data_IF_389657130742
#
_entry.id   IF_389657130742
#
_cell.length_a   1.000
_cell.length_b   1.000
_cell.length_c   1.000
_cell.angle_alpha   90.00
_cell.angle_beta   90.00
_cell.angle_gamma   90.00
#
_symmetry.space_group_name_H-M   'P 1'
#
loop_
_entity.id
_entity.type
_entity.pdbx_description
1 polymer ?
#
# COMPACT_ATOMS: atom_id res chain seq x y z
N UNK A 1 53.68 -9.44 9.14
CA UNK A 1 52.81 -9.56 9.18
C UNK A 1 51.54 -9.14 9.58
N UNK A 2 50.69 -8.50 8.21
CA UNK A 2 50.04 -7.12 8.13
C UNK A 2 48.60 -7.60 8.04
N UNK A 3 48.31 -7.25 9.15
CA UNK A 3 46.69 -7.46 9.51
C UNK A 3 45.88 -6.26 8.55
N UNK A 4 45.03 -7.49 7.89
CA UNK A 4 43.63 -7.01 7.00
C UNK A 4 42.72 -6.66 7.85
N UNK A 5 42.17 -5.76 8.08
CA UNK A 5 40.99 -4.87 8.47
C UNK A 5 39.76 -5.23 7.57
N UNK A 6 38.97 -6.10 7.40
CA UNK A 6 37.67 -6.37 7.01
C UNK A 6 37.08 -5.28 7.70
N UNK A 7 36.52 -4.00 7.22
CA UNK A 7 35.16 -3.56 7.30
C UNK A 7 34.10 -4.35 6.77
N UNK A 8 33.15 -4.81 8.24
CA UNK A 8 32.04 -4.67 7.36
C UNK A 8 31.14 -3.37 7.47
N UNK A 9 30.64 -3.22 5.85
CA UNK A 9 29.88 -2.20 5.59
C UNK A 9 28.32 -2.84 5.79
N UNK A 10 28.19 -2.83 6.64
CA UNK A 10 26.35 -3.08 7.08
C UNK A 10 25.44 -2.55 6.11
N UNK A 11 25.19 -2.79 4.66
CA UNK A 11 24.16 -2.27 3.66
C UNK A 11 22.89 -2.60 4.84
N UNK A 12 22.14 -1.01 4.77
CA UNK A 12 20.98 -1.01 5.67
C UNK A 12 20.33 -0.70 4.54
N UNK A 13 19.12 -2.10 4.35
CA UNK A 13 18.04 -2.32 3.47
C UNK A 13 17.09 -1.75 3.64
N UNK A 14 17.04 -0.08 2.58
CA UNK A 14 16.61 0.98 2.36
C UNK A 14 14.88 0.08 1.66
N UNK A 15 13.51 0.44 2.86
CA UNK A 15 12.64 -0.05 2.49
C UNK A 15 12.44 0.93 0.69
N UNK A 16 11.42 -0.03 -0.45
CA UNK A 16 11.71 0.31 -1.70
C UNK A 16 10.34 0.92 -1.80
N UNK A 17 9.78 1.78 -2.29
CA UNK A 17 8.59 2.28 -3.16
C UNK A 17 8.80 2.09 -4.28
N UNK A 18 7.12 1.27 -4.80
CA UNK A 18 7.19 1.85 -6.31
C UNK A 18 5.93 2.37 -6.83
N UNK A 19 6.23 3.78 -7.02
CA UNK A 19 4.39 4.47 -7.14
C UNK A 19 4.86 4.68 -8.59
N UNK A 20 3.00 5.17 -8.90
CA UNK A 20 3.24 5.42 -10.40
C UNK A 20 1.42 6.65 -9.98
N UNK A 21 1.30 7.06 -11.13
CA UNK A 21 0.24 8.03 -11.05
C UNK A 21 -0.17 8.10 -12.62
N UNK A 22 -1.22 8.67 -12.32
CA UNK A 22 -2.22 7.79 -14.22
C UNK A 22 -1.90 9.18 -14.84
N UNK A 23 -2.13 8.97 -16.03
CA UNK A 23 -1.60 10.53 -17.02
C UNK A 23 -3.21 10.87 -17.47
N UNK A 24 -3.80 11.96 -17.79
CA UNK A 24 -4.86 12.80 -18.23
C UNK A 24 -5.14 12.73 -19.71
N UNK A 25 -6.32 12.77 -20.38
CA UNK A 25 -6.45 12.92 -21.93
C UNK A 25 -5.11 13.81 -22.63
N UNK A 26 -4.37 14.41 -21.88
CA UNK A 26 -3.38 15.24 -22.35
C UNK A 26 -2.06 14.58 -22.49
N UNK A 27 -1.62 13.35 -21.83
CA UNK A 27 -0.61 12.62 -21.03
C UNK A 27 0.17 13.29 -20.43
N UNK A 28 -0.50 14.77 -19.57
CA UNK A 28 0.13 14.95 -18.43
C UNK A 28 0.08 14.21 -17.41
N UNK A 29 0.83 14.44 -16.43
CA UNK A 29 0.74 13.41 -14.75
C UNK A 29 -0.73 14.20 -14.11
N UNK A 30 -1.83 13.03 -13.91
CA UNK A 30 -3.24 13.59 -13.06
C UNK A 30 -2.29 14.23 -12.03
N UNK A 31 -3.03 15.59 -11.43
CA UNK A 31 -2.87 16.28 -10.00
C UNK A 31 -4.10 16.11 -9.48
N UNK A 32 -4.19 16.06 -8.25
CA UNK A 32 -5.10 15.75 -7.17
C UNK A 32 -5.67 16.92 -6.34
N UNK A 33 -6.63 17.56 -6.64
CA UNK A 33 -7.51 18.55 -6.27
C UNK A 33 -8.53 18.27 -5.69
N UNK A 34 -9.35 18.77 -4.45
CA UNK A 34 -10.33 18.36 -3.88
C UNK A 34 -10.62 17.98 -2.63
N UNK A 35 -11.49 17.21 -2.26
CA UNK A 35 -11.47 16.20 -0.87
C UNK A 35 -11.30 15.08 -1.09
N UNK A 36 -10.18 14.53 -0.22
CA UNK A 36 -9.89 12.78 0.23
C UNK A 36 -10.55 12.60 1.30
N UNK A 37 -11.54 10.99 1.40
CA UNK A 37 -11.65 10.48 2.32
C UNK A 37 -10.68 9.42 2.34
N UNK A 38 -9.84 8.98 3.86
CA UNK A 38 -9.25 7.57 4.33
C UNK A 38 -10.46 6.77 4.39
N UNK A 39 -10.47 6.00 3.47
CA UNK A 39 -11.18 4.17 4.16
C UNK A 39 -9.99 3.73 5.23
N UNK A 40 -11.31 3.09 6.09
CA UNK A 40 -10.36 2.15 6.79
C UNK A 40 -9.14 1.44 6.10
N UNK A 41 -8.06 0.84 6.90
CA UNK A 41 -6.88 0.40 6.13
C UNK A 41 -7.04 -0.80 6.98
N UNK A 42 -7.24 -1.58 5.41
CA UNK A 42 -7.00 -3.20 5.48
C UNK A 42 -5.13 -3.48 6.07
N UNK A 43 -4.93 -3.82 7.84
CA UNK A 43 -3.82 -3.71 7.91
C UNK A 43 -3.86 -4.95 9.02
N UNK A 44 -3.29 -5.97 8.88
CA UNK A 44 -3.00 -7.14 9.71
C UNK A 44 -1.56 -7.21 9.60
N UNK A 45 -0.90 -7.61 11.09
CA UNK A 45 0.21 -7.87 11.75
C UNK A 45 0.30 -9.41 12.28
N UNK A 46 1.71 -9.93 11.68
CA UNK A 46 1.68 -11.29 12.26
C UNK A 46 3.12 -11.54 13.02
N UNK A 47 2.96 -12.01 14.29
CA UNK A 47 4.29 -12.53 14.92
C UNK A 47 4.67 -14.25 14.13
N UNK A 48 5.93 -13.92 13.64
CA UNK A 48 6.61 -15.17 12.88
C UNK A 48 6.97 -16.03 14.42
N UNK A 49 6.50 -17.31 14.57
CA UNK A 49 7.37 -18.41 15.47
C UNK A 49 8.37 -18.57 14.98
N UNK A 50 9.33 -19.62 16.13
CA UNK A 50 10.49 -20.34 15.46
C UNK A 50 10.47 -20.67 15.27
N UNK A 51 9.26 -21.71 14.86
CA UNK A 51 8.69 -22.90 13.87
C UNK A 51 8.50 -22.27 12.45
N UNK A 52 8.72 -20.65 12.51
CA UNK A 52 8.27 -20.03 10.81
C UNK A 52 6.62 -20.22 10.67
N UNK A 53 6.05 -20.29 11.94
CA UNK A 53 4.26 -19.98 11.21
C UNK A 53 3.63 -18.77 11.64
N UNK A 54 3.32 -18.27 10.98
CA UNK A 54 2.41 -16.41 11.47
C UNK A 54 1.34 -16.79 11.93
N UNK A 55 1.56 -15.99 12.98
CA UNK A 55 0.08 -15.66 14.17
C UNK A 55 -0.17 -14.77 14.19
N UNK A 56 -1.70 -14.09 13.27
CA UNK A 56 -2.24 -12.71 13.77
C UNK A 56 -2.17 -12.37 14.93
N UNK A 57 -1.75 -11.05 14.92
CA UNK A 57 -1.71 -10.13 16.24
C UNK A 57 -3.20 -9.26 16.47
N UNK A 58 -4.11 -9.52 16.77
CA UNK A 58 -4.90 -8.77 16.77
C UNK A 58 -5.05 -7.02 17.24
N UNK A 59 -4.37 -7.48 18.91
CA UNK A 59 -3.70 -5.88 19.31
C UNK A 59 -2.93 -5.37 18.64
N UNK A 60 -1.96 -6.26 17.79
CA UNK A 60 -0.94 -5.20 16.83
C UNK A 60 -2.06 -4.34 16.13
N UNK A 61 -2.65 -5.38 15.27
CA UNK A 61 -3.25 -4.93 13.73
C UNK A 61 -4.37 -3.41 14.73
N UNK A 62 -5.19 -3.66 15.46
CA UNK A 62 -5.77 -2.29 16.13
C UNK A 62 -5.12 -1.15 16.31
N UNK A 63 -3.77 -1.51 17.07
CA UNK A 63 -2.79 -0.59 16.97
C UNK A 63 -2.36 0.15 16.18
N UNK A 64 -2.25 -1.15 15.38
CA UNK A 64 -1.39 -0.50 13.28
C UNK A 64 -2.92 0.21 13.04
N UNK A 65 -4.22 0.12 12.94
CA UNK A 65 -5.47 0.51 12.38
C UNK A 65 -5.97 2.30 12.75
N UNK A 66 -5.64 2.25 14.27
CA UNK A 66 -5.37 3.85 14.90
C UNK A 66 -4.65 4.55 14.56
N UNK A 67 -3.07 4.01 14.62
CA UNK A 67 -2.01 4.65 14.47
C UNK A 67 -1.77 5.57 12.46
N UNK A 68 -2.31 3.99 12.00
CA UNK A 68 -1.98 4.25 10.24
C UNK A 68 -2.62 6.00 9.89
N UNK A 69 -3.90 5.97 10.39
CA UNK A 69 -5.02 7.17 9.44
C UNK A 69 -4.47 8.38 10.26
N UNK A 70 -4.35 8.29 11.38
CA UNK A 70 -3.90 9.26 12.43
C UNK A 70 -2.23 10.26 11.39
N UNK A 71 -1.67 9.13 11.10
CA UNK A 71 -0.41 9.57 10.74
C UNK A 71 -0.92 10.39 9.04
N UNK A 72 -1.35 9.49 8.40
CA UNK A 72 -1.99 9.96 7.12
C UNK A 72 -2.72 11.15 7.37
N UNK A 73 -3.36 11.66 8.65
CA UNK A 73 -3.98 12.95 8.73
C UNK A 73 -2.49 14.22 8.46
N UNK A 74 -1.95 13.70 9.68
CA UNK A 74 -0.50 14.25 10.03
C UNK A 74 0.12 14.89 8.65
N UNK A 75 0.56 13.71 7.48
CA UNK A 75 1.48 13.81 6.63
C UNK A 75 0.25 14.56 5.57
N UNK A 76 -0.83 14.31 5.15
CA UNK A 76 -1.34 15.74 4.61
C UNK A 76 -1.81 16.76 5.32
N UNK A 77 -1.72 17.13 6.09
CA UNK A 77 -2.35 18.72 6.72
C UNK A 77 -1.10 19.44 6.13
N UNK A 78 -1.74 20.70 5.88
CA UNK A 78 -1.28 21.92 5.56
C UNK A 78 -1.00 21.44 4.05
N UNK A 79 -1.13 20.38 3.12
CA UNK A 79 -1.46 20.05 2.11
C UNK A 79 -2.53 21.03 1.30
N UNK A 80 -2.69 21.09 -0.17
CA UNK A 80 -3.81 21.86 -0.66
C UNK A 80 -4.59 20.78 -0.90
N UNK A 81 -5.44 20.10 0.11
CA UNK A 81 -6.35 19.05 0.06
C UNK A 81 -7.53 19.52 1.27
N UNK A 82 -8.33 18.71 0.97
CA UNK A 82 -9.83 18.61 1.99
C UNK A 82 -9.84 17.51 2.50
N UNK A 83 -9.25 17.32 3.73
CA UNK A 83 -9.63 15.77 4.46
C UNK A 83 -10.95 15.74 4.66
N UNK A 84 -11.70 14.37 4.33
CA UNK A 84 -13.09 14.16 4.85
C UNK A 84 -13.27 13.54 6.28
N UNK A 85 -13.98 13.23 6.93
CA UNK A 85 -14.08 12.69 7.91
C UNK A 85 -13.67 10.99 7.10
N UNK A 86 -12.78 10.13 8.12
CA UNK A 86 -12.01 9.01 7.90
C UNK A 86 -13.36 7.93 7.48
N UNK A 87 -13.61 7.23 6.66
CA UNK A 87 -15.02 5.80 6.74
C UNK A 87 -14.48 5.19 7.33
N UNK A 88 -15.03 4.29 8.17
CA UNK A 88 -14.93 3.22 9.18
C UNK A 88 -15.80 1.91 8.08
N UNK A 89 -15.24 0.63 7.60
CA UNK A 89 -15.93 -0.77 7.51
C UNK A 89 -16.74 -0.47 7.91
N UNK A 90 -18.00 -0.87 8.27
CA UNK A 90 -19.26 -1.89 8.79
C UNK A 90 -18.50 -3.25 9.54
N UNK A 91 -18.34 -3.33 10.63
CA UNK A 91 -17.71 -4.66 11.25
C UNK A 91 -18.48 -6.38 10.28
N UNK A 92 -20.13 -5.89 10.16
CA UNK A 92 -21.04 -6.75 9.68
C UNK A 92 -21.25 -6.44 8.46
N UNK A 93 -20.15 -5.64 7.69
CA UNK A 93 -20.21 -5.68 6.08
C UNK A 93 -20.62 -6.97 4.81
N UNK A 94 -22.00 -6.91 4.54
CA UNK A 94 -21.93 -8.63 3.57
C UNK A 94 -21.14 -8.12 2.39
N UNK A 95 -20.35 -9.02 2.57
CA UNK A 95 -19.50 -8.70 1.33
C UNK A 95 -20.33 -9.27 -0.34
N UNK A 96 -21.34 -9.18 -0.33
CA UNK A 96 -22.05 -9.42 -1.79
C UNK A 96 -22.57 -7.87 -1.83
N UNK A 97 -22.90 -7.13 -0.82
CA UNK A 97 -23.42 -5.53 -1.14
C UNK A 97 -22.41 -5.02 -2.10
N UNK A 98 -22.39 -3.53 -2.62
CA UNK A 98 -21.71 -2.71 -3.34
C UNK A 98 -21.05 -2.28 -2.63
N UNK A 99 -20.21 -1.93 -1.36
CA UNK A 99 -18.97 -1.20 -0.75
C UNK A 99 -18.52 -2.83 -0.65
N UNK A 100 -18.84 -3.99 -0.06
CA UNK A 100 -18.33 -4.98 0.16
C UNK A 100 -17.53 -5.51 -2.10
N UNK A 101 -18.09 -5.24 -2.62
CA UNK A 101 -17.83 -5.87 -3.91
C UNK A 101 -16.62 -4.59 -4.10
N UNK A 102 -16.48 -3.53 -3.98
CA UNK A 102 -15.71 -2.47 -4.24
C UNK A 102 -14.46 -2.66 -3.56
N UNK A 103 -14.20 -2.84 -2.38
CA UNK A 103 -13.35 -3.27 -1.17
C UNK A 103 -12.73 -4.05 -1.69
N UNK A 104 -13.17 -5.57 -2.52
CA UNK A 104 -12.23 -6.52 -3.06
C UNK A 104 -12.38 -6.38 -4.13
N UNK A 105 -12.88 -5.43 -5.21
CA UNK A 105 -12.27 -5.11 -6.67
C UNK A 105 -11.42 -4.01 -6.48
N UNK A 106 -11.23 -3.43 -5.28
CA UNK A 106 -10.22 -2.36 -5.32
C UNK A 106 -8.64 -3.24 -4.86
N UNK A 107 -9.07 -4.25 -4.41
CA UNK A 107 -7.63 -4.88 -3.66
C UNK A 107 -7.60 -6.21 -5.20
N UNK A 108 -8.37 -6.25 -5.79
CA UNK A 108 -8.18 -7.49 -7.34
C UNK A 108 -7.39 -5.88 -7.83
N UNK A 109 -7.84 -5.24 -8.08
CA UNK A 109 -6.90 -3.87 -8.91
C UNK A 109 -5.62 -3.67 -8.75
N UNK A 110 -5.35 -3.58 -7.42
CA UNK A 110 -4.24 -2.73 -6.63
C UNK A 110 -3.11 -3.98 -7.06
N UNK A 111 -3.79 -5.45 -7.07
CA UNK A 111 -3.09 -6.85 -7.06
C UNK A 111 -2.41 -6.60 -8.96
N UNK A 112 -3.13 -6.89 -9.57
CA UNK A 112 -3.07 -6.49 -11.08
C UNK A 112 -2.15 -5.43 -11.07
N UNK A 113 -1.96 -3.84 -10.97
CA UNK A 113 -1.43 -2.62 -10.80
C UNK A 113 0.18 -3.40 -10.33
N UNK A 114 0.18 -4.04 -9.51
CA UNK A 114 1.37 -4.67 -8.82
C UNK A 114 1.93 -6.39 -9.79
N UNK A 115 1.33 -7.01 -10.56
CA UNK A 115 1.72 -7.52 -11.42
C UNK A 115 1.75 -6.92 -12.87
N UNK A 116 1.02 -5.80 -13.76
CA UNK A 116 1.41 -5.58 -14.95
C UNK A 116 1.93 -4.48 -14.78
N UNK A 117 1.85 -3.88 -13.73
CA UNK A 117 2.42 -2.43 -14.13
C UNK A 117 3.80 -2.02 -13.42
N UNK A 118 4.53 -3.21 -12.32
CA UNK A 118 5.59 -2.72 -11.39
C UNK A 118 6.73 -3.87 -11.38
N UNK A 119 6.02 -5.15 -11.99
CA UNK A 119 6.90 -6.79 -12.22
C UNK A 119 7.17 -6.75 -13.16
N UNK A 120 7.44 -6.25 -13.91
CA UNK A 120 7.83 -6.03 -15.96
C UNK A 120 7.35 -7.01 -16.12
N UNK A 121 5.31 -7.74 -16.04
CA UNK A 121 5.53 -8.35 -17.21
C UNK A 121 3.94 -7.40 -17.54
N UNK A 122 3.95 -6.72 -18.61
CA UNK A 122 2.80 -5.67 -18.93
C UNK A 122 1.76 -5.80 -20.23
N UNK A 123 0.58 -6.03 -19.46
CA UNK A 123 -0.62 -6.67 -20.52
C UNK A 123 -0.28 -5.65 -21.49
N UNK A 124 -0.97 -6.33 -22.99
CA UNK A 124 -0.54 -5.85 -24.24
C UNK A 124 -1.96 -4.78 -23.81
N UNK A 125 -2.66 -4.84 -23.90
CA UNK A 125 -4.20 -3.71 -23.80
C UNK A 125 -3.67 -2.44 -22.69
N UNK A 126 -2.75 -2.40 -21.86
CA UNK A 126 -2.02 -1.73 -20.73
C UNK A 126 -0.85 -1.03 -21.15
N UNK A 127 -0.66 -0.96 -22.47
CA UNK A 127 0.84 -0.05 -22.90
C UNK A 127 0.58 1.08 -23.89
N UNK A 128 1.20 1.51 -23.65
CA UNK A 128 1.38 3.23 -24.28
C UNK A 128 2.26 2.89 -25.75
N UNK A 129 2.34 4.26 -26.72
CA UNK A 129 3.04 3.72 -27.84
C UNK A 129 4.09 3.24 -27.65
N UNK A 130 4.79 3.45 -26.49
CA UNK A 130 6.30 3.39 -26.44
C UNK A 130 6.46 2.10 -25.86
N UNK A 131 5.59 0.51 -25.45
CA UNK A 131 5.23 -0.12 -24.88
C UNK A 131 5.45 -0.29 -23.14
N UNK A 132 5.80 0.99 -22.74
CA UNK A 132 5.39 0.80 -21.09
C UNK A 132 4.39 0.79 -20.70
N UNK A 133 4.16 0.39 -19.62
CA UNK A 133 2.73 0.29 -18.33
C UNK A 133 2.25 1.37 -18.46
N UNK A 134 0.74 1.39 -18.73
CA UNK A 134 0.00 2.97 -18.67
C UNK A 134 -0.55 2.88 -17.52
N UNK A 135 -1.36 3.80 -16.75
CA UNK A 135 -1.67 3.83 -15.09
C UNK A 135 -3.18 3.86 -15.46
N UNK A 136 -3.96 3.43 -16.31
CA UNK A 136 -5.37 3.18 -17.01
C UNK A 136 -6.19 2.42 -16.02
N UNK A 137 -6.03 1.83 -15.17
CA UNK A 137 -6.70 1.20 -13.50
C UNK A 137 -8.24 1.84 -13.49
N UNK A 138 -9.57 1.14 -13.40
CA UNK A 138 -10.58 1.57 -12.95
C UNK A 138 -11.26 0.37 -11.46
N UNK A 139 -12.08 1.59 -11.06
CA UNK A 139 -13.07 0.30 -10.19
C UNK A 139 -14.35 0.55 -11.11
N UNK A 140 -14.11 1.17 -11.86
CA UNK A 140 -15.56 1.42 -12.83
C UNK A 140 -16.61 2.37 -11.66
N UNK A 141 -18.21 2.62 -12.24
CA UNK A 141 -19.18 3.67 -11.68
C UNK A 141 -19.53 3.00 -10.23
N UNK A 142 -18.90 1.91 -9.79
CA UNK A 142 -19.22 1.24 -8.48
C UNK A 142 -18.92 2.07 -6.99
N UNK A 143 -17.42 3.03 -7.49
CA UNK A 143 -17.56 4.00 -6.92
C UNK A 143 -18.10 4.97 -5.86
N UNK A 144 -19.41 5.83 -7.13
CA UNK A 144 -20.29 6.10 -6.47
C UNK A 144 -21.23 5.80 -5.41
N UNK A 145 -21.51 4.71 -5.24
CA UNK A 145 -21.47 4.53 -3.63
C UNK A 145 -20.95 4.96 -2.36
N UNK A 146 -19.81 4.31 -2.53
CA UNK A 146 -18.81 5.78 -1.39
C UNK A 146 -18.57 7.26 -1.56
N UNK A 147 -18.50 7.78 -2.81
CA UNK A 147 -19.07 9.04 -2.78
C UNK A 147 -19.98 9.81 -2.32
N UNK A 148 -21.25 9.15 -2.61
CA UNK A 148 -22.39 9.63 -1.95
C UNK A 148 -22.11 9.54 -0.51
N UNK A 149 -21.92 8.67 0.17
CA UNK A 149 -21.65 8.40 1.39
C UNK A 149 -20.74 9.47 2.28
N UNK A 150 -19.76 9.57 1.61
CA UNK A 150 -19.03 10.11 2.15
C UNK A 150 -18.54 11.92 1.57
N UNK A 151 -19.47 12.15 0.65
CA UNK A 151 -19.30 13.65 -0.32
C UNK A 151 -17.62 13.63 -0.67
N UNK A 152 -16.89 12.86 -0.61
CA UNK A 152 -15.33 13.19 -0.99
C UNK A 152 -15.11 13.05 -2.50
N UNK A 153 -14.49 13.78 -3.17
CA UNK A 153 -13.88 13.74 -5.12
C UNK A 153 -12.76 12.23 -4.83
N UNK A 154 -12.12 12.03 -4.02
CA UNK A 154 -11.22 10.70 -3.79
C UNK A 154 -11.16 10.19 -2.09
N UNK A 155 -11.06 9.00 -2.77
CA UNK A 155 -10.83 7.89 -1.78
C UNK A 155 -9.34 7.17 -1.53
N UNK A 156 -8.76 6.77 -0.58
CA UNK A 156 -7.60 6.50 -0.19
C UNK A 156 -7.66 5.03 0.04
N UNK A 157 -7.62 4.05 -0.29
CA UNK A 157 -7.42 2.84 0.27
C UNK A 157 -6.26 2.32 0.34
N UNK A 158 -6.26 1.59 1.53
CA UNK A 158 -4.82 0.81 2.17
C UNK A 158 -4.64 -0.45 2.73
N UNK A 159 -3.86 -0.94 1.92
CA UNK A 159 -3.77 -2.30 2.57
C UNK A 159 -1.83 -2.79 3.18
N UNK A 160 -2.14 -3.43 4.07
CA UNK A 160 -0.42 -3.43 4.84
C UNK A 160 -0.78 -5.20 5.87
N UNK A 161 0.44 -5.91 5.56
CA UNK A 161 0.66 -7.04 6.11
C UNK A 161 2.01 -6.69 6.37
N UNK A 162 2.34 -6.84 7.74
CA UNK A 162 3.41 -6.89 8.38
C UNK A 162 3.91 -8.10 9.61
N UNK A 163 4.79 -8.41 9.03
CA UNK A 163 5.22 -9.57 10.33
C UNK A 163 6.81 -9.48 11.10
N UNK A 164 6.23 -9.61 11.83
CA UNK A 164 7.51 -9.12 13.36
C UNK A 164 8.10 -10.87 13.72
N UNK A 165 9.72 -11.22 13.52
CA UNK A 165 9.98 -12.80 14.38
C UNK A 165 9.78 -12.50 15.73
N UNK A 166 9.62 -13.39 16.31
CA UNK A 166 10.20 -13.78 17.99
C UNK A 166 11.22 -14.78 17.72
N UNK A 167 12.57 -14.19 17.31
CA UNK A 167 13.97 -14.39 18.01
C UNK A 167 14.46 -15.16 17.05
N UNK A 168 13.78 -15.97 15.53
CA UNK A 168 14.66 -16.44 14.86
C UNK A 168 14.73 -16.11 13.56
N UNK A 169 15.58 -15.76 12.54
CA UNK A 169 16.00 -15.64 11.14
C UNK A 169 15.37 -16.52 10.43
N UNK A 170 14.97 -17.78 10.46
CA UNK A 170 14.85 -18.75 9.65
C UNK A 170 13.27 -18.71 9.10
N UNK A 171 12.32 -18.37 9.70
CA UNK A 171 10.81 -18.31 10.00
C UNK A 171 10.52 -17.61 8.24
N UNK A 172 11.27 -16.22 7.83
CA UNK A 172 11.13 -15.72 7.30
C UNK A 172 11.42 -15.63 5.51
N UNK A 173 12.20 -16.56 5.57
CA UNK A 173 12.35 -17.74 4.38
C UNK A 173 10.82 -17.91 3.69
N UNK A 174 10.14 -18.41 4.26
CA UNK A 174 9.09 -18.96 3.46
C UNK A 174 8.19 -17.52 3.33
N UNK A 175 7.64 -16.67 3.77
CA UNK A 175 7.06 -15.46 3.29
C UNK A 175 7.40 -14.79 2.44
N UNK A 176 8.52 -14.29 2.53
CA UNK A 176 9.22 -13.92 1.58
C UNK A 176 9.46 -14.72 0.18
N UNK A 177 9.72 -15.89 0.20
CA UNK A 177 9.46 -16.79 -1.18
C UNK A 177 7.81 -17.32 -1.92
N UNK A 178 6.84 -16.94 -1.72
CA UNK A 178 5.27 -16.56 -1.40
C UNK A 178 5.14 -15.34 -1.63
N UNK A 179 5.64 -14.42 -1.18
CA UNK A 179 5.41 -12.71 -2.10
C UNK A 179 6.50 -12.35 -2.80
N UNK A 180 7.72 -13.29 -2.73
CA UNK A 180 8.64 -13.08 -3.70
C UNK A 180 7.76 -13.96 -4.98
N UNK A 181 7.58 -14.88 -5.08
CA UNK A 181 6.36 -14.98 -6.44
C UNK A 181 5.58 -14.36 -6.72
N UNK A 182 4.72 -13.71 -6.05
CA UNK A 182 3.34 -12.71 -5.88
C UNK A 182 4.01 -11.60 -7.03
N UNK A 183 4.84 -11.11 -6.64
CA UNK A 183 5.95 -10.09 -6.82
C UNK A 183 7.14 -10.61 -7.85
N UNK A 184 7.24 -10.93 -8.30
CA UNK A 184 8.03 -11.36 -9.32
C UNK A 184 9.70 -11.53 -8.85
N UNK A 185 10.32 -11.40 -8.14
CA UNK A 185 11.27 -11.71 -7.53
C UNK A 185 11.62 -12.43 -6.22
N UNK A 186 12.41 -13.36 -5.80
CA UNK A 186 13.07 -13.23 -4.07
C UNK A 186 13.25 -11.89 -3.39
N UNK A 187 12.44 -11.64 -2.77
CA UNK A 187 12.74 -11.15 -1.70
C UNK A 187 13.67 -11.37 -0.42
N UNK A 188 15.18 -10.46 -0.39
CA UNK A 188 15.84 -11.33 0.86
C UNK A 188 15.41 -10.78 2.13
N UNK A 189 14.89 -11.28 2.82
CA UNK A 189 14.28 -10.91 4.23
C UNK A 189 15.16 -11.19 5.07
N UNK A 190 16.01 -9.99 5.82
CA UNK A 190 16.36 -9.93 7.05
C UNK A 190 15.96 -9.57 8.16
N UNK A 191 14.88 -9.42 8.26
CA UNK A 191 13.85 -9.12 9.63
C UNK A 191 12.65 -9.42 9.93
N UNK A 192 12.24 -9.25 9.10
CA UNK A 192 10.24 -9.26 8.97
C UNK A 192 9.50 -8.22 7.67
N UNK A 193 8.65 -8.33 7.15
CA UNK A 193 8.13 -8.42 5.94
C UNK A 193 7.27 -7.34 6.47
N UNK A 194 7.14 -6.38 5.56
CA UNK A 194 6.15 -5.33 5.47
C UNK A 194 5.52 -4.95 4.09
N UNK A 195 4.64 -5.22 3.94
CA UNK A 195 4.20 -5.40 2.20
C UNK A 195 2.96 -4.20 2.39
N UNK A 196 2.79 -3.64 1.76
CA UNK A 196 2.14 -2.23 1.74
C UNK A 196 1.81 -1.63 -0.09
N UNK A 197 0.36 -1.65 0.01
CA UNK A 197 -0.28 -1.19 -1.17
C UNK A 197 -1.11 0.33 -1.05
N UNK A 198 -1.01 0.86 -1.08
CA UNK A 198 -1.44 1.86 -1.56
C UNK A 198 -2.68 2.82 -2.65
N UNK A 199 -3.58 2.75 -3.02
CA UNK A 199 -4.23 3.29 -4.39
C UNK A 199 -5.17 4.58 -3.82
N UNK A 200 -4.87 5.63 -4.42
CA UNK A 200 -5.78 6.87 -4.50
C UNK A 200 -7.24 6.56 -5.82
N UNK A 201 -8.21 6.66 -5.30
CA UNK A 201 -9.18 6.52 -6.67
C UNK A 201 -9.94 8.15 -6.58
N UNK A 202 -10.50 8.52 -7.91
CA UNK A 202 -11.18 9.29 -8.20
C UNK A 202 -12.46 9.03 -8.26
N UNK A 203 -13.59 9.05 -7.29
CA UNK A 203 -14.94 8.86 -7.05
C UNK A 203 -15.69 9.24 -7.82
N UNK A 204 -15.58 9.97 -8.64
CA UNK A 204 -16.18 10.61 -10.22
C UNK A 204 -16.38 9.80 -11.18
N UNK A 205 -15.14 9.50 -11.37
CA UNK A 205 -14.97 8.20 -12.54
C UNK A 205 -14.36 7.07 -12.50
N UNK A 206 -14.19 6.70 -11.10
CA UNK A 206 -13.77 5.32 -10.96
C UNK A 206 -12.49 4.96 -10.98
N UNK A 207 -11.52 5.98 -11.75
CA UNK A 207 -10.19 5.47 -12.05
C UNK A 207 -9.34 5.76 -11.00
N UNK A 208 -8.08 4.80 -10.58
CA UNK A 208 -7.44 4.42 -9.71
C UNK A 208 -6.01 5.48 -10.57
N UNK A 209 -5.95 7.13 -9.83
CA UNK A 209 -5.11 8.30 -10.30
C UNK A 209 -3.78 7.86 -10.10
N UNK A 210 -3.69 7.26 -8.40
CA UNK A 210 -2.53 7.13 -8.06
C UNK A 210 -2.22 5.88 -7.01
N UNK A 211 -0.94 5.29 -7.21
CA UNK A 211 -0.81 3.79 -6.82
C UNK A 211 0.49 3.62 -6.24
N UNK A 212 1.05 3.01 -4.91
CA UNK A 212 2.28 2.79 -4.61
C UNK A 212 2.09 1.63 -3.72
N UNK A 213 3.47 0.92 -3.85
CA UNK A 213 3.50 -0.30 -3.92
C UNK A 213 5.05 -0.48 -2.94
N UNK A 214 4.83 -0.54 -0.93
CA UNK A 214 5.67 -0.56 -0.64
C UNK A 214 6.42 -2.38 -0.26
N UNK A 215 7.72 -2.55 -0.37
CA UNK A 215 8.22 -3.61 -0.10
C UNK A 215 9.38 -3.22 0.69
N UNK A 216 9.39 -3.98 1.39
CA UNK A 216 10.70 -4.39 2.74
C UNK A 216 10.33 -3.48 3.98
N UNK A 217 10.51 -3.79 5.14
CA UNK A 217 10.16 -3.23 6.70
C UNK A 217 10.62 -1.46 6.58
N UNK A 218 9.45 -0.46 6.63
CA UNK A 218 10.34 0.58 6.90
C UNK A 218 9.77 1.26 8.18
N UNK A 219 8.47 0.94 8.77
CA UNK A 219 9.03 1.27 10.00
C UNK A 219 8.10 0.31 10.75
N UNK A 220 7.87 0.17 12.65
CA UNK A 220 6.94 -0.59 13.43
C UNK A 220 6.12 -0.32 13.61
N UNK A 221 4.60 -1.00 12.79
CA UNK A 221 3.44 0.18 13.14
C UNK A 221 2.98 -0.47 14.35
N UNK A 222 3.24 -1.14 15.32
CA UNK A 222 2.74 -1.34 16.62
C UNK A 222 3.55 0.17 17.54
N UNK A 223 4.19 1.07 16.90
CA UNK A 223 4.35 2.22 17.27
C UNK A 223 3.92 3.48 16.53
N UNK A 224 4.07 4.98 17.07
CA UNK A 224 3.95 6.14 16.40
C UNK A 224 4.57 6.34 15.53
N UNK A 225 6.42 6.04 15.86
CA UNK A 225 7.13 6.41 15.05
C UNK A 225 7.46 6.01 14.03
N UNK A 226 7.03 4.42 14.37
CA UNK A 226 7.12 3.37 13.07
C UNK A 226 6.10 3.56 12.26
N UNK A 227 4.33 3.91 12.12
CA UNK A 227 3.77 4.79 11.82
C UNK A 227 3.82 5.70 10.98
N UNK A 228 4.77 6.52 11.71
CA UNK A 228 4.73 8.16 10.66
C UNK A 228 5.85 7.34 9.20
N UNK A 229 6.87 6.75 10.09
CA UNK A 229 7.98 6.00 8.98
C UNK A 229 7.06 5.82 7.67
N UNK A 230 5.88 4.64 7.94
CA UNK A 230 5.52 3.87 7.37
C UNK A 230 5.00 4.51 6.21
N UNK A 231 3.56 5.68 6.50
CA UNK A 231 2.88 6.25 6.25
C UNK A 231 3.63 7.28 5.10
N UNK A 232 4.77 7.37 5.67
CA UNK A 232 5.54 8.79 4.85
C UNK A 232 6.15 8.27 3.87
N UNK A 233 6.35 6.88 3.82
CA UNK A 233 7.02 5.99 2.46
C UNK A 233 5.51 5.91 1.41
N UNK A 234 4.22 5.06 2.49
CA UNK A 234 3.32 4.60 1.48
C UNK A 234 2.83 6.09 0.94
N UNK A 235 2.92 7.22 1.60
CA UNK A 235 2.16 8.57 0.59
C UNK A 235 3.39 9.01 -0.37
N UNK A 236 4.64 8.15 -0.65
CA UNK A 236 5.67 9.11 -1.87
C UNK A 236 5.20 8.97 -3.09
N UNK A 237 5.66 10.35 -3.36
CA UNK A 237 4.65 10.71 -5.28
C UNK A 237 3.14 11.07 -5.13
N UNK A 238 2.37 10.74 -3.88
CA UNK A 238 0.96 10.93 -4.22
C UNK A 238 0.93 12.60 -4.85
N UNK A 239 -0.07 12.77 -6.14
CA UNK A 239 0.53 13.77 -6.93
C UNK A 239 -0.27 14.89 -6.21
N UNK A 240 -0.34 15.86 -5.03
CA UNK A 240 -1.11 16.61 -4.96
C UNK A 240 -0.85 17.59 -5.46
N UNK A 241 -1.91 19.22 -5.17
CA UNK A 241 -1.75 20.17 -6.27
C UNK A 241 -0.30 20.92 -4.65
#
# INVERSE_FOLDING_TARGET
MTLLVFALVSATATAATRARVATDATGSLVKVNGSIVVVEPDIELYMVTAGGMQEPRKTWSDTARTLYPAEVHAQLAGRNVELKADYDIPDDLDPTSQLGQLLRLNQAVAMSITQYSISGTVLATKKDARGRPRMDWSLGPGVATLREQTGADYALFTYVRDSYASGGRTAMRVFGLLMGVALGGALDIGGGVQVGVATLVDLRTGQVVWYNLLANQSGDLRDREGANKTVQRMLQKLPLE
#
